data_IF_627708336131
#
_entry.id   IF_627708336131
#
_cell.length_a   1.000
_cell.length_b   1.000
_cell.length_c   1.000
_cell.angle_alpha   90.00
_cell.angle_beta   90.00
_cell.angle_gamma   90.00
#
_symmetry.space_group_name_H-M   'P 1'
#
loop_
_entity.id
_entity.type
_entity.pdbx_description
1 polymer ?
#
# COMPACT_ATOMS: atom_id res chain seq x y z
N UNK A 1 8.68 15.30 0.33
CA UNK A 1 9.61 13.96 1.08
C UNK A 1 8.45 12.60 1.58
N UNK A 2 9.10 11.80 0.36
CA UNK A 2 7.65 10.33 1.16
C UNK A 2 8.68 9.83 2.16
N UNK A 3 7.40 9.70 3.43
CA UNK A 3 7.56 8.95 4.74
C UNK A 3 7.90 7.49 4.59
N UNK A 4 7.98 6.28 4.73
CA UNK A 4 7.56 4.98 4.37
C UNK A 4 8.12 3.87 5.21
N UNK A 5 7.17 3.52 6.17
CA UNK A 5 7.11 2.57 6.98
C UNK A 5 7.32 1.11 6.51
N UNK A 6 8.59 0.35 7.21
CA UNK A 6 8.55 -0.85 6.97
C UNK A 6 8.87 -1.37 7.84
N UNK A 7 8.62 -2.81 7.31
CA UNK A 7 9.09 -3.74 8.59
C UNK A 7 9.15 -5.22 8.32
N UNK A 8 10.78 -5.19 8.80
CA UNK A 8 11.57 -6.82 8.36
C UNK A 8 11.26 -7.50 7.86
N UNK A 9 10.25 -8.69 8.39
CA UNK A 9 9.69 -9.61 8.35
C UNK A 9 8.12 -9.41 7.49
N UNK A 10 7.43 -8.46 6.93
CA UNK A 10 6.51 -7.98 6.74
C UNK A 10 6.79 -7.91 4.65
N UNK A 11 5.40 -8.83 4.36
CA UNK A 11 5.53 -9.25 2.96
C UNK A 11 4.95 -7.77 1.91
N UNK A 12 4.38 -6.80 2.38
CA UNK A 12 4.12 -6.02 1.38
C UNK A 12 5.84 -4.78 1.55
N UNK A 13 6.25 -4.66 3.00
CA UNK A 13 7.37 -3.84 2.91
C UNK A 13 8.05 -4.46 1.85
N UNK A 14 8.45 -5.68 1.83
CA UNK A 14 9.37 -6.25 0.94
C UNK A 14 9.26 -5.66 -0.41
N UNK A 15 7.88 -5.88 -1.21
CA UNK A 15 7.18 -5.60 -2.27
C UNK A 15 7.93 -3.65 -2.16
N UNK A 16 7.53 -3.00 -1.37
CA UNK A 16 7.61 -1.73 -1.06
C UNK A 16 9.12 -1.38 -1.42
N UNK A 17 9.94 -1.70 -0.82
CA UNK A 17 11.39 -1.37 -0.92
C UNK A 17 11.83 -1.69 -2.37
N UNK A 18 11.38 -2.65 -3.24
CA UNK A 18 11.49 -2.75 -4.59
C UNK A 18 11.03 -1.83 -5.74
N UNK A 19 9.82 -0.87 -5.42
CA UNK A 19 8.72 -0.08 -5.68
C UNK A 19 10.00 1.71 -5.55
N UNK A 20 10.52 1.38 -4.26
CA UNK A 20 10.56 3.33 -4.22
C UNK A 20 12.01 3.71 -5.17
N UNK A 21 12.62 2.62 -5.28
CA UNK A 21 14.31 3.26 -6.38
C UNK A 21 13.25 3.60 -7.81
N UNK A 22 11.98 3.35 -8.04
CA UNK A 22 10.94 3.53 -9.43
C UNK A 22 10.63 4.46 -9.10
N UNK A 23 9.80 5.02 -8.03
CA UNK A 23 9.23 5.85 -7.42
C UNK A 23 10.22 7.30 -7.83
N UNK A 24 11.49 7.08 -6.63
CA UNK A 24 12.60 8.11 -7.44
C UNK A 24 13.22 8.22 -8.41
N UNK A 25 12.95 7.60 -9.55
CA UNK A 25 13.63 8.01 -10.46
C UNK A 25 12.74 8.74 -11.81
N UNK A 26 10.96 8.71 -11.53
CA UNK A 26 9.78 9.04 -11.90
C UNK A 26 9.60 10.20 -11.71
N UNK A 27 9.28 10.38 -10.20
CA UNK A 27 9.22 11.39 -9.55
C UNK A 27 10.41 12.42 -8.84
N UNK A 28 10.33 13.72 -8.65
CA UNK A 28 11.55 14.44 -7.67
C UNK A 28 10.63 14.59 -6.59
N UNK A 29 11.00 13.29 -6.17
CA UNK A 29 11.04 13.25 -4.29
C UNK A 29 12.25 12.71 -3.93
N UNK A 30 11.91 13.05 -2.72
CA UNK A 30 13.13 12.32 -1.46
C UNK A 30 11.92 11.49 -0.58
N UNK A 31 12.52 10.53 -0.28
CA UNK A 31 12.06 9.15 0.43
C UNK A 31 12.91 8.70 1.60
N UNK A 32 12.18 9.05 2.42
CA UNK A 32 13.15 8.97 4.29
C UNK A 32 12.37 7.60 4.82
N UNK A 33 12.88 6.32 4.52
CA UNK A 33 12.56 4.84 5.29
C UNK A 33 12.55 5.29 7.12
N UNK A 34 11.48 4.42 7.50
CA UNK A 34 11.33 4.57 8.68
C UNK A 34 11.13 2.86 9.22
N UNK A 35 11.71 2.14 9.63
CA UNK A 35 11.98 0.94 10.57
C UNK A 35 11.07 0.85 11.71
N UNK A 36 10.15 0.29 11.64
CA UNK A 36 8.81 -0.68 12.87
C UNK A 36 9.04 -1.71 13.09
N UNK A 37 8.62 -1.67 14.36
CA UNK A 37 8.04 -3.37 15.00
C UNK A 37 6.43 -4.20 14.38
N UNK A 38 6.10 -4.73 14.36
CA UNK A 38 4.76 -5.56 14.59
C UNK A 38 4.13 -4.51 15.38
N UNK A 39 2.81 -4.37 14.59
CA UNK A 39 1.67 -3.93 15.56
C UNK A 39 1.28 -4.25 16.71
N UNK A 40 0.62 -3.54 17.56
CA UNK A 40 0.03 -4.20 18.62
C UNK A 40 -1.42 -5.05 18.21
N UNK A 41 -1.33 -5.73 19.39
CA UNK A 41 -2.65 -6.96 19.03
C UNK A 41 -3.67 -6.40 19.12
N UNK A 42 -4.00 -5.35 19.84
CA UNK A 42 -5.33 -4.76 19.72
C UNK A 42 -5.46 -4.22 18.24
N UNK A 43 -4.42 -3.79 17.19
CA UNK A 43 -4.66 -3.60 15.47
C UNK A 43 -4.48 -4.67 15.17
N UNK A 44 -4.42 -5.96 15.73
CA UNK A 44 -4.09 -7.17 14.76
C UNK A 44 -4.97 -8.14 15.65
N UNK A 45 -6.33 -8.29 15.87
CA UNK A 45 -7.12 -9.39 16.22
C UNK A 45 -6.66 -10.84 15.60
N UNK A 46 -6.27 -11.11 14.97
CA UNK A 46 -6.22 -12.48 14.36
C UNK A 46 -4.75 -12.09 13.67
N UNK A 47 -3.64 -12.53 14.33
CA UNK A 47 -1.85 -11.75 14.21
C UNK A 47 -2.02 -13.58 12.62
N UNK A 48 -2.29 -14.50 13.17
CA UNK A 48 -1.83 -16.02 12.00
C UNK A 48 -2.58 -15.69 10.76
N UNK A 49 -4.24 -14.99 10.56
CA UNK A 49 -4.22 -14.83 9.18
C UNK A 49 -4.28 -14.09 9.00
N UNK A 50 -3.60 -12.51 9.38
CA UNK A 50 -3.07 -11.60 8.71
C UNK A 50 -1.76 -11.34 7.91
N UNK A 51 -1.02 -12.69 8.92
CA UNK A 51 0.47 -13.27 8.18
C UNK A 51 0.21 -14.33 7.04
N UNK A 52 -0.75 -15.28 7.10
CA UNK A 52 -1.06 -16.11 6.35
C UNK A 52 -1.25 -15.51 5.21
N UNK A 53 -2.46 -14.31 5.14
CA UNK A 53 -3.37 -13.79 3.76
C UNK A 53 -2.09 -12.90 3.30
N UNK A 54 -1.40 -12.03 3.99
CA UNK A 54 -0.35 -11.22 3.88
C UNK A 54 0.58 -11.90 2.85
N UNK A 55 1.28 -12.82 2.98
CA UNK A 55 2.10 -14.05 2.18
C UNK A 55 1.59 -13.95 0.73
N UNK A 56 0.20 -14.23 0.73
CA UNK A 56 -0.62 -15.33 -0.42
C UNK A 56 -0.96 -13.68 -0.96
N UNK A 57 -1.30 -12.66 -0.53
CA UNK A 57 -1.10 -11.35 -1.37
C UNK A 57 0.23 -10.92 -2.05
N UNK A 58 1.00 -10.43 -1.39
CA UNK A 58 2.46 -9.93 -1.86
C UNK A 58 2.88 -10.61 -2.51
N UNK A 59 2.75 -12.17 -2.58
CA UNK A 59 3.00 -13.18 -3.93
C UNK A 59 2.14 -12.55 -5.20
N UNK A 60 0.81 -12.68 -5.27
CA UNK A 60 -0.03 -12.42 -6.08
C UNK A 60 0.30 -10.83 -6.63
N UNK A 61 0.38 -9.84 -5.75
CA UNK A 61 0.43 -8.90 -6.09
C UNK A 61 2.65 -8.47 -6.61
N UNK A 62 3.30 -9.43 -6.54
CA UNK A 62 4.25 -9.63 -7.03
C UNK A 62 4.60 -10.12 -8.58
N UNK A 63 3.38 -11.08 -8.95
CA UNK A 63 3.61 -11.55 -10.22
C UNK A 63 2.76 -10.61 -10.93
N UNK A 64 1.84 -9.97 -10.30
CA UNK A 64 1.04 -8.68 -11.35
C UNK A 64 1.71 -7.69 -11.12
N UNK A 65 3.00 -7.03 -10.89
CA UNK A 65 3.84 -5.78 -10.94
C UNK A 65 5.01 -6.18 -11.47
N UNK A 66 5.30 -7.55 -11.71
CA UNK A 66 6.78 -8.19 -12.17
C UNK A 66 7.81 -8.12 -11.61
N UNK A 67 7.60 -7.55 -9.84
CA UNK A 67 8.78 -8.02 -8.64
C UNK A 67 9.13 -9.63 -8.09
N UNK A 68 9.84 -9.46 -7.46
CA UNK A 68 10.28 -10.23 -6.79
C UNK A 68 9.92 -10.94 -5.52
N UNK A 69 9.29 -11.73 -5.20
CA UNK A 69 8.93 -12.19 -3.89
C UNK A 69 9.17 -13.64 -3.27
N UNK A 70 10.04 -14.26 -2.10
CA UNK A 70 10.40 -12.64 -1.48
C UNK A 70 11.22 -12.33 -1.50
N UNK A 71 11.15 -10.87 -1.19
CA UNK A 71 12.44 -10.02 -1.73
C UNK A 71 13.22 -9.79 -0.36
N UNK A 72 15.30 -9.98 -0.38
CA UNK A 72 15.77 -9.95 0.78
C UNK A 72 15.28 -8.26 0.93
N UNK A 73 15.61 -7.99 2.55
CA UNK A 73 15.37 -6.54 3.15
C UNK A 73 16.68 -6.69 3.67
N UNK A 74 16.97 -5.49 3.77
CA UNK A 74 18.78 -4.95 4.30
C UNK A 74 18.08 -4.14 5.42
N UNK A 75 18.62 -5.01 6.56
CA UNK A 75 18.39 -4.59 7.98
C UNK A 75 19.68 -4.31 8.91
N UNK A 76 20.26 -4.25 8.34
CA UNK A 76 21.80 -3.64 8.52
C UNK A 76 21.73 -2.09 9.06
N UNK A 77 20.64 -1.20 8.75
CA UNK A 77 20.56 -0.17 9.29
C UNK A 77 19.65 0.35 10.64
N UNK A 78 18.74 -0.23 11.49
CA UNK A 78 18.08 -0.56 12.20
C UNK A 78 18.56 -0.41 13.50
N UNK A 79 18.45 0.80 13.75
CA UNK A 79 18.79 1.41 15.71
C UNK A 79 17.90 1.05 16.50
N UNK A 80 17.75 0.76 17.84
CA UNK A 80 16.73 1.02 19.25
C UNK A 80 15.98 2.72 18.81
N UNK A 81 16.65 3.58 18.81
CA UNK A 81 16.76 5.27 19.04
C UNK A 81 15.97 5.10 17.19
N UNK A 82 16.05 5.00 16.31
CA UNK A 82 15.31 5.16 14.88
C UNK A 82 14.24 4.83 15.02
N UNK A 83 14.18 2.92 15.56
CA UNK A 83 12.84 2.55 15.97
C UNK A 83 11.94 3.12 16.13
N UNK A 84 12.18 3.36 18.15
CA UNK A 84 11.42 4.65 18.86
C UNK A 84 10.60 5.89 17.91
N UNK A 85 11.87 6.55 17.33
CA UNK A 85 11.24 7.86 16.71
C UNK A 85 10.29 7.61 15.43
N UNK A 86 10.70 6.24 14.63
CA UNK A 86 9.74 5.62 13.94
C UNK A 86 8.65 5.31 14.50
N UNK A 87 8.22 4.51 15.22
CA UNK A 87 7.36 4.22 15.85
C UNK A 87 5.99 5.74 16.35
N UNK A 88 7.40 6.72 17.03
CA UNK A 88 6.13 8.10 17.26
C UNK A 88 5.74 8.55 16.21
N UNK A 89 6.24 8.86 15.40
CA UNK A 89 6.05 9.25 14.28
C UNK A 89 5.20 8.73 13.40
N UNK A 90 5.08 7.38 13.16
CA UNK A 90 3.63 6.88 12.88
C UNK A 90 2.41 6.72 13.63
N UNK A 91 2.59 6.84 14.79
CA UNK A 91 1.28 6.73 15.74
C UNK A 91 0.83 7.95 15.61
N UNK A 92 1.47 9.23 16.19
CA UNK A 92 1.76 10.76 15.79
C UNK A 92 0.49 11.00 14.32
N UNK A 93 0.89 10.13 13.31
CA UNK A 93 0.39 10.62 11.89
C UNK A 93 -1.39 9.59 11.95
N UNK A 94 -1.57 8.74 12.81
CA UNK A 94 -2.38 7.94 13.04
C UNK A 94 -2.35 7.15 12.35
N UNK A 95 -1.35 6.33 12.06
CA UNK A 95 -1.28 4.94 11.87
C UNK A 95 -0.51 3.92 12.66
N UNK A 96 -0.79 1.97 12.10
CA UNK A 96 -0.36 0.78 13.52
C UNK A 96 0.45 0.03 12.45
N UNK A 97 0.46 0.11 11.22
CA UNK A 97 0.65 -0.64 9.99
C UNK A 97 2.35 -0.78 9.57
N UNK A 98 2.69 -1.46 8.96
CA UNK A 98 4.04 -1.14 8.10
C UNK A 98 3.60 -1.49 6.13
N UNK A 99 4.60 -1.36 5.72
CA UNK A 99 4.23 -1.48 4.05
C UNK A 99 3.64 -0.14 3.45
N UNK A 100 3.69 1.18 4.30
CA UNK A 100 2.90 2.32 4.12
C UNK A 100 4.01 3.41 3.67
N UNK A 101 3.23 4.30 2.85
CA UNK A 101 4.14 5.56 2.12
C UNK A 101 2.65 6.37 3.15
N UNK A 102 3.51 7.46 3.84
CA UNK A 102 2.78 8.69 4.13
C UNK A 102 3.66 10.25 3.24
N UNK A 103 2.41 10.61 2.44
CA UNK A 103 2.67 12.02 2.09
C UNK A 103 1.64 13.55 2.51
N UNK A 104 2.28 14.29 2.81
CA UNK A 104 1.90 15.83 3.26
C UNK A 104 -0.02 15.43 3.84
N UNK A 105 -0.23 14.45 4.69
CA UNK A 105 -1.49 14.65 5.21
C UNK A 105 -1.93 13.03 4.77
N UNK A 106 -1.82 12.45 3.78
CA UNK A 106 -2.02 11.13 3.57
C UNK A 106 -1.31 10.02 3.83
N UNK A 107 -2.48 8.08 3.88
CA UNK A 107 -1.44 7.53 3.71
C UNK A 107 -2.08 6.67 2.78
N UNK A 108 -0.76 5.92 1.85
CA UNK A 108 -1.01 5.29 0.63
C UNK A 108 -0.56 3.63 1.14
N UNK A 109 -1.47 3.02 1.53
CA UNK A 109 -1.20 1.15 1.76
C UNK A 109 -0.75 0.18 1.06
N UNK A 110 0.21 -0.05 1.11
CA UNK A 110 0.76 -1.42 -0.16
C UNK A 110 0.65 -0.71 -1.43
N UNK A 111 1.54 -1.45 -2.17
CA UNK A 111 2.30 -1.34 -3.72
C UNK A 111 0.81 -0.90 -4.53
N UNK A 112 -0.34 -1.50 -4.90
CA UNK A 112 -1.75 -1.82 -5.17
C UNK A 112 -1.68 -0.40 -5.05
N UNK A 113 -1.89 0.67 -4.32
CA UNK A 113 -2.57 1.76 -4.47
C UNK A 113 -1.48 3.05 -4.35
N UNK A 114 -0.64 2.52 -4.91
CA UNK A 114 0.55 3.93 -5.63
C UNK A 114 0.36 4.33 -6.37
N UNK A 115 -0.41 4.00 -7.16
CA UNK A 115 -1.13 4.48 -8.48
C UNK A 115 -1.89 5.77 -7.88
N UNK A 116 -2.24 6.18 -6.82
CA UNK A 116 -2.95 7.33 -6.14
C UNK A 116 -2.06 8.44 -6.22
N UNK A 117 -0.88 7.67 -5.46
CA UNK A 117 0.35 8.79 -4.79
C UNK A 117 0.58 9.39 -6.28
N UNK A 118 1.06 8.34 -6.96
CA UNK A 118 1.46 8.86 -8.62
C UNK A 118 0.80 9.64 -9.15
N UNK A 119 -0.41 9.97 -9.34
CA UNK A 119 -1.55 10.65 -9.80
C UNK A 119 -1.67 12.04 -8.89
N UNK A 120 -1.45 12.33 -7.75
CA UNK A 120 -0.64 12.81 -7.01
C UNK A 120 0.12 14.09 -7.51
N UNK A 121 0.75 13.33 -7.58
CA UNK A 121 2.75 13.33 -7.64
C UNK A 121 2.78 14.31 -8.88
N UNK A 122 1.82 13.53 -9.94
CA UNK A 122 1.72 13.87 -11.49
C UNK A 122 0.85 15.29 -11.22
N UNK A 123 -0.47 15.66 -10.63
CA UNK A 123 -1.18 16.81 -10.69
C UNK A 123 -0.11 17.87 -9.45
N UNK A 124 0.46 17.48 -9.02
CA UNK A 124 1.62 18.66 -8.31
C UNK A 124 2.75 19.06 -9.10
N UNK A 125 3.28 18.11 -10.71
CA UNK A 125 4.04 18.53 -11.56
C UNK A 125 5.13 17.77 -11.40
N UNK A 126 5.52 17.09 -10.48
CA UNK A 126 6.83 16.11 -9.69
C UNK A 126 7.37 15.19 -10.45
N UNK A 127 7.08 15.04 -11.98
CA UNK A 127 7.32 14.25 -12.51
C UNK A 127 8.84 14.45 -13.52
N UNK A 128 9.62 13.59 -13.50
CA UNK A 128 11.08 14.04 -14.11
C UNK A 128 10.95 13.61 -15.42
N UNK A 129 10.00 12.74 -15.88
CA UNK A 129 9.75 12.66 -17.44
C UNK A 129 9.34 13.96 -17.98
N UNK A 130 10.48 14.37 -18.87
CA UNK A 130 10.16 15.59 -20.08
C UNK A 130 8.92 15.84 -19.97
N UNK A 131 8.17 17.14 -19.94
CA UNK A 131 7.00 17.83 -20.68
C UNK A 131 6.57 17.11 -21.48
N UNK A 132 6.71 16.31 -22.38
CA UNK A 132 5.76 15.62 -23.15
C UNK A 132 4.88 15.61 -23.17
N UNK A 133 3.65 16.19 -24.17
CA UNK A 133 2.48 16.37 -24.10
C UNK A 133 1.90 15.01 -23.55
N UNK A 134 1.95 13.79 -23.52
CA UNK A 134 1.51 12.98 -23.41
C UNK A 134 2.06 12.31 -21.92
N UNK A 135 2.37 13.47 -21.02
CA UNK A 135 2.72 13.16 -19.52
C UNK A 135 1.28 12.95 -18.94
N UNK A 136 0.33 13.35 -19.28
CA UNK A 136 -1.35 12.35 -18.58
C UNK A 136 -1.60 11.58 -19.14
N UNK A 137 -0.88 10.61 -20.04
CA UNK A 137 -0.89 9.11 -20.62
C UNK A 137 -0.18 8.50 -20.07
N UNK A 138 0.82 8.74 -19.55
CA UNK A 138 1.83 8.11 -19.22
C UNK A 138 1.09 7.21 -17.77
N UNK A 139 1.15 5.58 -18.36
CA UNK A 139 0.58 4.62 -16.87
C UNK A 139 1.35 4.72 -15.97
N UNK A 140 0.37 4.55 -14.83
CA UNK A 140 1.02 4.30 -13.46
C UNK A 140 2.04 3.47 -13.36
N UNK A 141 3.71 3.12 -12.74
CA UNK A 141 4.23 2.20 -12.80
C UNK A 141 3.53 1.40 -12.13
N UNK A 142 2.60 1.22 -10.62
CA UNK A 142 2.05 -0.01 -10.38
C UNK A 142 0.52 -0.15 -10.61
N UNK A 143 -0.23 -0.01 -11.65
CA UNK A 143 -1.36 0.23 -11.90
C UNK A 143 -2.45 -0.95 -11.54
N UNK A 144 -3.92 -0.70 -10.56
CA UNK A 144 -4.62 -1.47 -10.43
C UNK A 144 -5.63 -1.52 -10.77
N UNK A 145 -6.46 -2.24 -11.97
CA UNK A 145 -7.77 -2.19 -12.41
C UNK A 145 -8.64 -2.03 -11.51
N UNK A 146 -9.59 -1.03 -11.08
CA UNK A 146 -10.28 -0.89 -9.86
C UNK A 146 -11.56 -1.66 -10.02
N UNK A 147 -11.92 -1.54 -11.32
CA UNK A 147 -13.42 -2.29 -11.76
C UNK A 147 -13.09 -2.94 -13.01
N UNK A 148 -13.60 -4.33 -13.07
CA UNK A 148 -13.03 -5.00 -14.42
C UNK A 148 -14.86 -5.92 -14.34
N UNK A 149 -15.48 -5.55 -15.47
CA UNK A 149 -17.13 -6.31 -15.69
C UNK A 149 -16.67 -8.04 -15.83
N UNK A 150 -17.16 -8.55 -14.82
CA UNK A 150 -16.72 -10.07 -14.86
C UNK A 150 -18.31 -10.89 -15.86
N UNK A 151 -17.85 -11.15 -17.10
CA UNK A 151 -19.14 -12.00 -17.76
C UNK A 151 -19.73 -13.13 -17.35
N UNK A 152 -19.10 -13.61 -16.57
CA UNK A 152 -20.05 -14.83 -16.16
C UNK A 152 -19.24 -14.82 -14.28
N UNK A 153 -20.04 -15.13 -13.54
CA UNK A 153 -19.91 -15.48 -12.23
C UNK A 153 -20.04 -16.79 -11.57
N UNK A 154 -19.09 -17.83 -11.50
CA UNK A 154 -19.58 -19.68 -11.20
C UNK A 154 -20.74 -19.59 -10.52
N UNK A 155 -21.60 -20.22 -10.61
CA UNK A 155 -22.90 -20.82 -9.82
C UNK A 155 -21.80 -21.07 -8.08
N UNK A 156 -23.13 -20.38 -7.56
CA UNK A 156 -22.58 -21.13 -5.70
C UNK A 156 -21.33 -19.96 -5.28
N UNK A 157 -21.11 -18.91 -6.34
CA UNK A 157 -20.43 -18.03 -5.59
C UNK A 157 -21.00 -17.00 -4.66
N UNK A 158 -20.94 -17.37 -3.44
CA UNK A 158 -21.26 -16.28 -2.45
C UNK A 158 -20.25 -15.55 -2.10
N UNK A 159 -20.63 -14.13 -1.53
CA UNK A 159 -19.81 -12.97 -0.58
C UNK A 159 -20.34 -12.72 0.69
N UNK A 160 -19.50 -13.43 1.80
CA UNK A 160 -20.17 -12.92 2.90
C UNK A 160 -19.40 -11.47 3.48
N UNK A 161 -20.54 -10.53 3.60
CA UNK A 161 -20.21 -9.38 4.02
C UNK A 161 -20.58 -8.81 4.94
N UNK A 162 -19.45 -8.39 6.30
CA UNK A 162 -19.09 -8.22 7.26
C UNK A 162 -19.96 -6.67 7.51
N UNK A 163 -20.85 -6.38 7.88
CA UNK A 163 -21.50 -4.70 8.35
C UNK A 163 -21.22 -3.95 9.26
N UNK A 164 -20.88 -3.37 9.71
CA UNK A 164 -20.64 -2.18 11.11
C UNK A 164 -21.61 -0.99 11.06
N UNK A 165 -22.73 -1.09 11.42
CA UNK A 165 -24.01 0.24 11.92
C UNK A 165 -23.18 1.35 12.49
N UNK A 166 -22.06 1.46 12.90
CA UNK A 166 -21.06 2.23 13.23
C UNK A 166 -20.00 2.96 12.67
N UNK A 167 -19.68 2.38 11.03
CA UNK A 167 -18.63 2.70 10.61
C UNK A 167 -19.39 3.32 9.40
N UNK A 168 -19.25 4.79 8.99
CA UNK A 168 -19.59 5.44 7.89
C UNK A 168 -19.11 4.75 6.75
N UNK A 169 -17.93 4.14 6.63
CA UNK A 169 -17.44 3.11 5.56
C UNK A 169 -18.17 1.76 4.91
N UNK A 170 -18.78 1.01 6.07
CA UNK A 170 -19.86 0.36 6.06
C UNK A 170 -20.96 0.75 5.12
N UNK A 171 -20.93 1.78 5.41
CA UNK A 171 -22.23 2.52 4.99
C UNK A 171 -22.29 2.66 3.09
N UNK A 172 -21.57 3.04 3.16
CA UNK A 172 -21.04 3.42 1.71
C UNK A 172 -20.41 2.44 1.14
N UNK A 173 -19.76 1.24 1.37
CA UNK A 173 -19.83 0.45 1.06
C UNK A 173 -21.14 -0.84 0.75
N UNK A 174 -21.75 -0.85 1.93
CA UNK A 174 -23.32 -1.44 1.33
C UNK A 174 -24.06 -0.84 0.25
N UNK A 175 -24.07 0.34 -0.26
CA UNK A 175 -24.93 1.12 -0.85
C UNK A 175 -24.57 0.43 -2.79
N UNK A 176 -23.56 -0.26 -2.52
CA UNK A 176 -22.80 -0.58 -3.97
C UNK A 176 -22.93 -2.32 -3.97
N UNK A 177 -22.59 -2.55 -2.76
CA UNK A 177 -22.83 -4.24 -2.82
C UNK A 177 -23.84 -5.02 -2.77
N UNK A 178 -25.07 -4.03 -2.51
CA UNK A 178 -26.34 -4.48 -2.93
C UNK A 178 -26.46 -4.20 -4.35
N UNK A 179 -26.02 -3.58 -5.06
CA UNK A 179 -26.13 -3.57 -6.92
C UNK A 179 -26.13 -4.78 -7.70
N UNK A 180 -24.70 -5.76 -6.47
CA UNK A 180 -23.93 -6.82 -7.31
C UNK A 180 -24.82 -7.81 -6.94
N UNK A 181 -25.96 -7.94 -5.63
CA UNK A 181 -26.55 -8.90 -5.49
C UNK A 181 -27.75 -8.92 -6.15
#
# INVERSE_FOLDING_TARGET
MLHVFLQTDEPYSQLLTQALPKLQSRYAVSVMQHWVSEPDDSAVPEREKLKAYSQIDAKRLAVEYGLVFPAPLDKSSISETSLQEAHQLRKKWGHYLSGVIYYEGEWYWGIDRLHHLESRLNDLGLSTQAQSLELHKAKPLFFTPQYQPVAHVPEGTAIDFYFSFRSPYSAISAAQIFKWA
#
